data_IF_065265121311
#
_entry.id   IF_065265121311
#
_cell.length_a   1.000
_cell.length_b   1.000
_cell.length_c   1.000
_cell.angle_alpha   90.00
_cell.angle_beta   90.00
_cell.angle_gamma   90.00
#
_symmetry.space_group_name_H-M   'P 1'
#
loop_
_entity.id
_entity.type
_entity.pdbx_description
1 polymer ?
#
# COMPACT_ATOMS: atom_id res chain seq x y z
N UNK A 1 -2.59 20.24 -21.65
CA UNK A 1 -2.46 19.09 -20.58
C UNK A 1 -3.44 18.21 -20.91
N UNK A 2 -4.92 18.07 -20.49
CA UNK A 2 -5.87 17.02 -20.70
C UNK A 2 -5.24 16.26 -22.70
N UNK A 3 -5.60 17.60 -23.25
CA UNK A 3 -5.49 17.20 -24.59
C UNK A 3 -4.46 16.26 -25.75
N UNK A 4 -3.28 17.05 -24.50
CA UNK A 4 -2.10 16.69 -24.63
C UNK A 4 -1.34 15.62 -24.27
N UNK A 5 -2.54 14.88 -23.52
CA UNK A 5 -1.88 13.52 -22.51
C UNK A 5 -1.04 13.67 -21.60
N UNK A 6 -0.35 14.91 -21.68
CA UNK A 6 0.26 15.82 -20.02
C UNK A 6 -0.51 15.54 -18.60
N UNK A 7 -1.85 15.24 -18.38
CA UNK A 7 -2.65 14.87 -17.74
C UNK A 7 -3.49 14.37 -17.65
N UNK A 8 -4.62 12.79 -16.69
CA UNK A 8 -4.95 12.77 -17.25
C UNK A 8 -6.68 13.24 -16.14
N UNK A 9 -7.49 13.29 -16.96
CA UNK A 9 -8.89 13.45 -16.56
C UNK A 9 -9.80 14.41 -17.81
N UNK A 10 -10.56 14.51 -17.20
CA UNK A 10 -11.74 15.34 -18.13
C UNK A 10 -12.06 16.56 -17.06
N UNK A 11 -12.91 17.49 -18.29
CA UNK A 11 -14.21 18.43 -17.88
C UNK A 11 -15.49 18.63 -17.80
N UNK A 12 -16.25 18.09 -17.07
CA UNK A 12 -17.92 18.60 -16.85
C UNK A 12 -17.94 19.65 -16.92
N UNK A 13 -18.73 20.46 -18.52
CA UNK A 13 -18.58 21.50 -18.50
C UNK A 13 -20.38 21.81 -17.71
N UNK A 14 -21.48 20.94 -17.95
CA UNK A 14 -22.58 20.52 -17.17
C UNK A 14 -22.50 21.36 -15.64
N UNK A 15 -21.55 21.09 -14.84
CA UNK A 15 -21.69 20.91 -13.51
C UNK A 15 -20.40 22.16 -13.44
N UNK A 16 -19.57 21.98 -14.57
CA UNK A 16 -18.38 23.38 -14.44
C UNK A 16 -17.33 22.37 -13.40
N UNK A 17 -17.15 21.01 -13.46
CA UNK A 17 -16.29 20.52 -12.78
C UNK A 17 -15.43 19.93 -13.59
N UNK A 18 -13.99 20.30 -12.89
CA UNK A 18 -12.68 19.16 -13.02
C UNK A 18 -12.13 18.12 -12.64
N UNK A 19 -12.66 16.89 -13.90
CA UNK A 19 -12.37 15.29 -13.02
C UNK A 19 -10.99 14.84 -13.35
N UNK A 20 -10.22 14.95 -11.85
CA UNK A 20 -8.81 14.17 -12.50
C UNK A 20 -8.97 12.39 -12.03
N UNK A 21 -7.91 12.01 -13.23
CA UNK A 21 -8.51 10.49 -12.71
C UNK A 21 -7.97 10.01 -11.55
N UNK A 22 -8.86 9.42 -11.07
CA UNK A 22 -8.16 8.13 -9.68
C UNK A 22 -7.81 7.11 -10.18
N UNK A 23 -6.39 6.59 -9.95
CA UNK A 23 -5.80 5.03 -9.74
C UNK A 23 -7.38 3.91 -9.93
N UNK A 24 -7.19 3.51 -11.10
CA UNK A 24 -8.11 2.01 -11.35
C UNK A 24 -8.20 1.76 -9.62
N UNK A 25 -9.70 1.43 -9.59
CA UNK A 25 -10.02 0.52 -8.14
C UNK A 25 -9.25 -0.81 -8.19
N UNK A 26 -8.93 -1.46 -9.20
CA UNK A 26 -8.26 -3.06 -9.11
C UNK A 26 -7.28 -2.72 -8.44
N UNK A 27 -6.20 -2.02 -9.39
CA UNK A 27 -4.99 -1.49 -9.27
C UNK A 27 -4.21 -0.89 -7.77
N UNK A 28 -5.34 -0.10 -7.61
CA UNK A 28 -5.37 0.74 -6.14
C UNK A 28 -5.48 -0.49 -4.76
N UNK A 29 -6.19 -1.47 -5.59
CA UNK A 29 -6.78 -2.59 -3.93
C UNK A 29 -5.31 -3.00 -3.81
N UNK A 30 -4.68 -3.53 -5.36
CA UNK A 30 -3.74 -4.51 -5.03
C UNK A 30 -2.64 -3.54 -4.72
N UNK A 31 -2.00 -2.56 -5.03
CA UNK A 31 -1.31 -1.69 -4.51
C UNK A 31 -1.27 -1.91 -2.59
N UNK A 32 -2.31 -1.66 -1.93
CA UNK A 32 -2.83 -1.30 -0.74
C UNK A 32 -2.34 -2.86 0.04
N UNK A 33 -2.72 -4.16 -0.76
CA UNK A 33 -2.53 -5.60 -0.02
C UNK A 33 -0.87 -5.48 -0.13
N UNK A 34 -0.70 -5.16 -1.16
CA UNK A 34 1.02 -4.90 -1.35
C UNK A 34 1.84 -3.83 -0.16
N UNK A 35 1.06 -2.96 0.09
CA UNK A 35 1.82 -1.94 0.88
C UNK A 35 1.80 -2.32 2.49
N UNK A 36 0.33 -3.11 2.80
CA UNK A 36 0.08 -3.97 4.06
C UNK A 36 1.05 -4.66 4.39
N UNK A 37 1.45 -5.64 3.59
CA UNK A 37 2.53 -6.99 3.46
C UNK A 37 4.08 -5.75 3.91
N UNK A 38 4.01 -4.92 3.34
CA UNK A 38 5.34 -4.55 3.17
C UNK A 38 5.87 -3.89 4.83
N UNK A 39 4.53 -3.35 5.33
CA UNK A 39 4.85 -2.27 6.60
C UNK A 39 4.90 -3.46 7.88
N UNK A 40 4.19 -4.99 7.67
CA UNK A 40 4.02 -6.05 8.35
C UNK A 40 5.58 -6.53 8.74
N UNK A 41 6.17 -6.94 7.31
CA UNK A 41 7.32 -7.65 6.60
C UNK A 41 8.54 -6.22 7.76
N UNK A 42 8.30 -4.80 7.93
CA UNK A 42 9.21 -3.91 8.34
C UNK A 42 9.14 -3.60 9.50
N UNK A 43 7.93 -3.96 10.12
CA UNK A 43 7.40 -4.28 11.48
C UNK A 43 8.58 -5.47 12.42
N UNK A 44 8.14 -6.67 11.83
CA UNK A 44 9.23 -7.77 11.83
C UNK A 44 10.57 -7.67 12.15
N UNK A 45 11.11 -7.10 11.12
CA UNK A 45 12.09 -6.73 11.08
C UNK A 45 13.03 -6.11 11.83
N UNK A 46 12.01 -5.09 12.38
CA UNK A 46 12.44 -3.97 13.13
C UNK A 46 12.21 -4.58 14.55
N UNK A 47 11.56 -5.36 14.81
CA UNK A 47 11.48 -6.41 16.11
C UNK A 47 12.89 -7.51 16.60
N UNK A 48 13.02 -8.13 15.07
CA UNK A 48 14.03 -8.87 15.35
C UNK A 48 15.84 -8.24 15.24
N UNK A 49 15.23 -6.94 14.81
CA UNK A 49 16.84 -6.13 15.06
C UNK A 49 17.03 -5.82 16.55
N UNK A 50 15.73 -5.16 17.19
CA UNK A 50 16.34 -4.40 18.58
C UNK A 50 15.63 -5.91 19.65
N UNK A 51 14.99 -6.76 19.11
CA UNK A 51 14.31 -7.54 20.47
C UNK A 51 14.61 -9.02 20.40
N UNK A 52 16.13 -9.26 19.50
CA UNK A 52 16.62 -10.78 19.04
C UNK A 52 15.63 -11.75 19.86
N UNK A 53 16.38 -11.91 21.13
CA UNK A 53 16.11 -12.81 22.24
C UNK A 53 14.33 -13.22 22.25
N UNK A 54 13.62 -11.89 22.10
CA UNK A 54 12.46 -12.12 21.69
C UNK A 54 11.72 -12.86 20.72
N UNK A 55 12.21 -12.63 19.83
CA UNK A 55 11.80 -13.31 18.34
C UNK A 55 12.13 -14.49 18.45
N UNK A 56 13.27 -15.05 18.91
CA UNK A 56 13.79 -16.55 18.63
C UNK A 56 12.80 -17.12 20.01
N UNK A 57 12.79 -16.62 20.85
CA UNK A 57 11.34 -17.61 22.17
C UNK A 57 9.88 -17.68 21.61
N UNK A 58 9.28 -16.73 20.52
CA UNK A 58 8.45 -16.60 20.19
C UNK A 58 7.90 -17.24 18.70
N UNK A 59 8.99 -17.74 18.09
CA UNK A 59 9.31 -18.49 16.88
C UNK A 59 9.28 -19.79 16.97
N UNK A 60 10.13 -20.36 18.46
CA UNK A 60 10.49 -21.90 18.62
C UNK A 60 8.77 -22.13 19.92
N UNK A 61 8.19 -21.20 20.12
CA UNK A 61 6.54 -21.67 20.45
C UNK A 61 5.64 -21.89 19.69
N UNK A 62 5.36 -20.81 18.37
CA UNK A 62 4.98 -21.11 16.96
C UNK A 62 5.00 -22.17 16.26
N UNK A 63 6.46 -23.24 16.36
CA UNK A 63 6.50 -24.19 15.78
C UNK A 63 6.07 -25.47 16.50
N UNK A 64 5.48 -25.11 17.76
CA UNK A 64 5.01 -26.73 18.68
C UNK A 64 4.03 -26.39 18.92
N UNK A 65 3.12 -25.48 18.02
CA UNK A 65 1.91 -25.22 17.81
C UNK A 65 0.95 -25.90 16.54
#
# INVERSE_FOLDING_TARGET
>A
MITEGRMNGYIDQIDSIVHFETRETLPQWDKQIQSLCYQVNSIIESISKNHPDWILKVMEEQMVS
#
